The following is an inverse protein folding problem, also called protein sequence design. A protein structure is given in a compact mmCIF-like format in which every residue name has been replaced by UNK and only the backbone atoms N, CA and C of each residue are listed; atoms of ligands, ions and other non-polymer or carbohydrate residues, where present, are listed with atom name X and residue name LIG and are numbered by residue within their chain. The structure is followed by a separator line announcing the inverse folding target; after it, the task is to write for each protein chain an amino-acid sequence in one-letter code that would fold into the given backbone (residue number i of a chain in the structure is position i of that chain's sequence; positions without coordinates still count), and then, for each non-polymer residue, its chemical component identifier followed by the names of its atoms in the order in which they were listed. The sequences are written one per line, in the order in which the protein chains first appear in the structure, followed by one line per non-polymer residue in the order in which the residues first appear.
data_IF_468175057741
#
_entry.id   IF_468175057741
#
_cell.length_a   1.000
_cell.length_b   1.000
_cell.length_c   1.000
_cell.angle_alpha   90.00
_cell.angle_beta   90.00
_cell.angle_gamma   90.00
#
_symmetry.space_group_name_H-M   'P 1'
#
loop_
_entity.id
_entity.type
_entity.pdbx_description
1 polymer ?
#
# COMPACT_ATOMS: atom_id res chain seq x y z
N UNK A 1 -15.96 -11.62 -1.93
CA UNK A 1 -17.07 -10.51 -1.41
C UNK A 1 -16.99 -9.80 -2.79
N UNK A 2 -18.58 -9.19 -2.88
CA UNK A 2 -19.19 -8.72 -4.13
C UNK A 2 -18.36 -7.30 -4.54
N UNK A 3 -17.88 -6.78 -3.08
CA UNK A 3 -17.18 -5.62 -3.28
C UNK A 3 -15.83 -5.83 -3.87
N UNK A 4 -15.13 -6.87 -4.11
CA UNK A 4 -13.63 -7.09 -5.11
C UNK A 4 -14.17 -7.54 -6.33
N UNK A 5 -15.52 -7.78 -6.78
CA UNK A 5 -15.89 -8.01 -7.89
C UNK A 5 -15.93 -6.59 -8.43
N UNK A 6 -16.98 -5.43 -7.66
CA UNK A 6 -17.44 -4.35 -8.62
C UNK A 6 -15.99 -3.35 -8.37
N UNK A 7 -14.88 -3.25 -7.20
CA UNK A 7 -13.48 -2.96 -7.92
C UNK A 7 -13.18 -3.50 -8.82
N UNK A 8 -12.94 -4.61 -8.91
CA UNK A 8 -12.19 -5.21 -10.38
C UNK A 8 -12.61 -4.87 -11.40
N UNK A 9 -14.41 -4.46 -11.80
CA UNK A 9 -15.28 -4.04 -12.97
C UNK A 9 -14.55 -2.46 -13.17
N UNK A 10 -14.36 -1.80 -12.14
CA UNK A 10 -14.27 -0.32 -12.21
C UNK A 10 -12.74 -0.18 -12.64
N UNK A 11 -11.86 -1.10 -12.19
CA UNK A 11 -10.16 -0.63 -12.49
C UNK A 11 -9.74 -1.44 -13.68
N UNK A 12 -10.98 -2.40 -14.17
CA UNK A 12 -10.62 -2.70 -15.34
C UNK A 12 -11.06 -1.71 -16.39
N UNK A 13 -12.02 -1.45 -16.30
CA UNK A 13 -12.69 -0.24 -17.01
C UNK A 13 -11.80 0.87 -17.33
N UNK A 14 -11.21 1.55 -16.28
CA UNK A 14 -10.57 2.52 -16.69
C UNK A 14 -8.82 2.18 -17.17
N UNK A 15 -8.62 0.79 -16.99
CA UNK A 15 -7.05 1.04 -17.63
C UNK A 15 -7.17 -0.16 -18.91
N UNK A 16 -8.64 -0.34 -19.62
CA UNK A 16 -8.70 -0.79 -21.22
C UNK A 16 -10.01 -0.37 -21.45
N UNK A 17 -10.90 0.53 -21.07
CA UNK A 17 -12.35 0.87 -22.00
C UNK A 17 -13.24 0.02 -21.29
N UNK A 18 -14.14 0.25 -21.74
CA UNK A 18 -15.64 -0.65 -21.11
C UNK A 18 -15.75 -2.30 -22.31
N UNK A 19 -14.95 -1.94 -23.46
CA UNK A 19 -15.69 -3.32 -24.19
C UNK A 19 -14.35 -4.52 -24.37
N UNK A 20 -13.56 -4.26 -23.40
CA UNK A 20 -12.47 -5.58 -22.92
C UNK A 20 -12.80 -6.34 -22.42
N UNK A 21 -13.85 -7.73 -22.92
CA UNK A 21 -14.12 -8.51 -21.80
C UNK A 21 -13.01 -9.43 -21.56
N UNK A 22 -12.70 -9.49 -20.42
CA UNK A 22 -11.20 -10.31 -19.73
C UNK A 22 -12.29 -11.34 -18.70
N UNK A 23 -11.74 -12.52 -18.55
CA UNK A 23 -12.54 -13.25 -17.59
C UNK A 23 -12.25 -12.97 -16.40
N UNK A 24 -13.32 -13.19 -15.03
CA UNK A 24 -12.72 -12.67 -13.70
C UNK A 24 -11.38 -13.63 -12.95
N UNK A 25 -10.52 -13.19 -12.38
CA UNK A 25 -9.78 -14.14 -11.64
C UNK A 25 -10.71 -15.06 -11.00
N UNK A 26 -9.99 -16.23 -10.65
CA UNK A 26 -11.02 -17.52 -9.42
C UNK A 26 -9.92 -16.55 -8.23
N UNK A 27 -10.72 -15.63 -7.69
CA UNK A 27 -10.44 -15.56 -5.89
C UNK A 27 -10.66 -16.55 -5.48
N UNK A 28 -9.52 -17.26 -4.90
CA UNK A 28 -9.51 -18.43 -3.80
C UNK A 28 -8.65 -18.01 -2.47
N UNK A 29 -8.84 -18.56 -0.90
CA UNK A 29 -8.93 -18.12 0.19
C UNK A 29 -9.47 -16.79 0.28
N UNK A 30 -10.44 -16.51 0.57
CA UNK A 30 -11.22 -14.90 0.60
C UNK A 30 -11.02 -14.64 1.77
N UNK A 31 -10.09 -14.71 2.25
CA UNK A 31 -9.98 -14.40 4.08
C UNK A 31 -9.23 -12.70 3.46
N UNK A 32 -9.69 -11.64 4.77
CA UNK A 32 -9.46 -10.36 4.07
C UNK A 32 -9.18 -9.86 5.74
N UNK A 33 -8.29 -8.62 5.67
CA UNK A 33 -8.18 -7.94 7.25
C UNK A 33 -9.05 -6.59 7.54
N UNK A 34 -9.18 -6.85 8.73
CA UNK A 34 -9.89 -5.62 8.93
C UNK A 34 -9.51 -4.32 8.58
N UNK A 35 -9.89 -3.63 7.76
CA UNK A 35 -9.45 -2.03 7.69
C UNK A 35 -10.43 -1.17 7.72
N UNK A 36 -10.62 0.34 7.69
CA UNK A 36 -11.65 1.05 6.92
C UNK A 36 -11.49 1.34 5.83
N UNK A 37 -11.05 0.69 4.90
CA UNK A 37 -11.06 0.74 3.54
C UNK A 37 -11.17 -0.62 2.51
N UNK A 38 -11.39 -0.62 1.69
CA UNK A 38 -11.58 -2.31 1.10
C UNK A 38 -9.60 -2.71 0.45
N UNK A 39 -9.13 -2.18 1.52
CA UNK A 39 -7.52 -2.77 1.05
C UNK A 39 -7.38 -4.08 0.31
N UNK A 40 -8.19 -5.13 1.15
CA UNK A 40 -7.72 -6.43 0.71
C UNK A 40 -8.59 -6.70 -0.80
N UNK A 41 -9.65 -6.28 -0.90
CA UNK A 41 -10.18 -6.20 -2.17
C UNK A 41 -9.20 -5.40 -3.29
N UNK A 42 -9.08 -4.21 -3.07
CA UNK A 42 -7.71 -3.54 -3.67
C UNK A 42 -6.71 -4.48 -4.50
N UNK A 43 -6.15 -5.43 -3.26
CA UNK A 43 -4.55 -5.76 -3.12
C UNK A 43 -5.04 -7.42 -4.37
N UNK A 44 -6.20 -7.95 -4.11
CA UNK A 44 -6.72 -8.86 -4.88
C UNK A 44 -7.24 -8.76 -6.52
N UNK A 45 -7.29 -7.50 -6.73
CA UNK A 45 -7.20 -7.13 -7.76
C UNK A 45 -6.50 -6.64 -8.55
N UNK A 46 -5.67 -6.08 -8.38
CA UNK A 46 -4.42 -5.35 -8.82
C UNK A 46 -3.79 -6.75 -9.25
N UNK A 47 -3.34 -7.69 -8.11
CA UNK A 47 -2.72 -8.41 -8.53
C UNK A 47 -3.76 -9.93 -9.69
N UNK A 48 -4.29 -9.58 -9.49
CA UNK A 48 -5.75 -10.43 -10.73
C UNK A 48 -5.28 -9.81 -12.06
N UNK A 49 -5.36 -8.62 -11.86
CA UNK A 49 -5.31 -7.81 -13.22
C UNK A 49 -4.08 -7.57 -13.84
N UNK A 50 -2.50 -7.24 -13.01
CA UNK A 50 -1.38 -8.08 -13.52
C UNK A 50 -0.68 -8.96 -14.06
N UNK A 51 -1.48 -10.36 -13.21
CA UNK A 51 -1.62 -11.46 -13.36
C UNK A 51 -1.97 -11.73 -14.95
N UNK A 52 -3.30 -11.39 -15.09
CA UNK A 52 -4.18 -11.02 -16.34
C UNK A 52 -3.20 -10.41 -17.62
N UNK A 53 -2.60 -9.46 -17.61
CA UNK A 53 -1.90 -8.91 -18.23
C UNK A 53 -0.57 -9.63 -18.61
N UNK A 54 0.13 -10.22 -17.83
CA UNK A 54 1.05 -11.39 -18.16
C UNK A 54 0.92 -12.54 -18.60
N UNK A 55 -0.64 -12.97 -18.23
CA UNK A 55 -1.00 -14.10 -18.98
C UNK A 55 -1.28 -14.14 -20.31
N UNK A 56 -2.16 -13.22 -20.72
CA UNK A 56 -2.20 -12.58 -22.18
C UNK A 56 -1.07 -12.37 -22.81
N UNK A 57 -0.05 -11.36 -22.55
CA UNK A 57 1.46 -11.51 -22.89
C UNK A 57 2.45 -12.27 -23.45
N UNK A 58 1.94 -13.76 -22.30
CA UNK A 58 2.20 -15.17 -22.51
C UNK A 58 1.86 -16.04 -24.25
N UNK A 59 0.50 -15.55 -23.81
CA UNK A 59 -0.39 -16.15 -24.61
C UNK A 59 -0.24 -15.63 -26.63
N UNK A 60 0.56 -14.16 -26.39
CA UNK A 60 0.71 -13.43 -27.62
C UNK A 60 1.82 -14.84 -28.66
N UNK A 61 2.77 -15.44 -28.00
CA UNK A 61 3.96 -15.96 -27.69
C UNK A 61 3.47 -17.10 -27.92
N UNK A 62 2.63 -17.97 -27.29
CA UNK A 62 2.09 -19.26 -26.91
C UNK A 62 1.04 -19.62 -26.82
N UNK A 63 0.47 -19.63 -27.58
CA UNK A 63 -1.24 -19.51 -27.57
C UNK A 63 -1.78 -21.09 -26.91
N UNK A 64 -1.17 -22.10 -26.75
CA UNK A 64 -1.37 -23.16 -25.92
C UNK A 64 -1.44 -22.95 -24.61
N UNK A 65 -0.66 -21.29 -23.85
CA UNK A 65 -0.27 -21.12 -22.68
C UNK A 65 -1.66 -20.24 -22.41
N UNK A 66 -2.68 -20.45 -22.06
CA UNK A 66 -3.67 -19.39 -21.57
C UNK A 66 -4.49 -20.20 -20.35
N UNK A 67 -3.59 -19.80 -19.33
CA UNK A 67 -3.98 -20.81 -17.63
C UNK A 67 -4.94 -19.69 -17.31
N UNK A 68 -5.51 -20.07 -16.24
CA UNK A 68 -6.63 -19.29 -15.75
C UNK A 68 -6.03 -18.61 -14.87
N UNK A 69 -6.61 -17.62 -14.38
CA UNK A 69 -5.86 -16.69 -13.59
C UNK A 69 -6.25 -16.77 -12.28
N UNK A 70 -5.32 -17.48 -10.78
CA UNK A 70 -5.91 -17.78 -9.58
C UNK A 70 -5.39 -16.34 -8.54
N UNK A 71 -5.62 -15.90 -7.76
CA UNK A 71 -5.17 -15.29 -6.74
C UNK A 71 -6.10 -15.48 -5.51
N UNK A 72 -5.09 -15.87 -4.65
CA UNK A 72 -5.11 -16.17 -3.32
C UNK A 72 -5.62 -15.00 -2.51
N UNK A 73 -6.61 -14.62 -2.10
CA UNK A 73 -7.46 -13.03 -2.00
C UNK A 73 -6.14 -13.12 0.03
N UNK A 74 -6.34 -13.72 0.49
CA UNK A 74 -5.80 -14.22 1.82
C UNK A 74 -4.29 -13.39 1.92
N UNK A 75 -3.03 -14.00 1.02
CA UNK A 75 -1.73 -13.84 0.35
C UNK A 75 -1.58 -12.81 -0.24
N UNK A 76 -2.89 -12.20 -1.29
CA UNK A 76 -2.89 -10.71 -1.30
C UNK A 76 -2.40 -9.99 -0.86
N UNK A 77 -3.54 -10.21 0.33
CA UNK A 77 -4.04 -8.57 1.44
C UNK A 77 -2.47 -9.10 2.39
N UNK A 78 -1.49 -9.77 2.22
CA UNK A 78 -0.97 -10.04 3.03
C UNK A 78 0.55 -9.62 2.79
N UNK A 79 0.74 -9.58 1.37
CA UNK A 79 1.82 -8.82 0.50
C UNK A 79 1.71 -7.22 1.08
N UNK A 80 0.16 -6.74 1.13
CA UNK A 80 -0.01 -5.34 1.27
C UNK A 80 0.11 -5.11 2.79
N UNK A 81 0.72 -6.15 3.67
CA UNK A 81 0.44 -5.83 5.04
C UNK A 81 1.97 -5.18 5.23
N UNK A 82 3.08 -6.62 5.08
CA UNK A 82 4.21 -6.46 4.78
C UNK A 82 5.06 -7.37 3.87
N UNK A 83 5.82 -6.74 3.03
CA UNK A 83 6.54 -7.17 2.09
C UNK A 83 7.92 -8.36 3.04
N UNK A 84 8.52 -8.34 3.85
CA UNK A 84 9.84 -8.73 4.48
C UNK A 84 9.78 -9.44 5.97
N UNK A 85 9.94 -10.69 6.38
CA UNK A 85 9.78 -11.06 7.34
C UNK A 85 11.46 -11.39 8.07
N UNK A 86 12.10 -10.97 8.82
CA UNK A 86 13.63 -11.26 8.78
C UNK A 86 13.47 -12.72 9.90
N UNK A 87 14.09 -13.98 9.44
CA UNK A 87 14.18 -14.63 10.45
C UNK A 87 15.49 -15.24 11.48
N UNK A 88 16.23 -14.27 11.41
CA UNK A 88 17.29 -14.43 11.97
C UNK A 88 17.82 -13.09 12.77
N UNK A 89 17.03 -12.58 12.70
CA UNK A 89 16.99 -10.88 13.46
C UNK A 89 15.70 -10.20 14.09
N UNK A 90 15.66 -9.42 14.85
CA UNK A 90 14.36 -8.72 14.97
C UNK A 90 14.17 -7.67 13.79
N UNK A 91 13.20 -7.54 13.18
CA UNK A 91 12.63 -6.44 12.30
C UNK A 91 13.09 -4.93 12.99
N UNK A 92 13.59 -4.05 11.60
CA UNK A 92 13.71 -2.78 12.21
C UNK A 92 12.52 -2.33 12.63
N UNK A 93 12.87 -1.19 13.38
CA UNK A 93 12.09 -0.27 14.02
C UNK A 93 11.45 0.50 12.87
N UNK A 94 9.74 0.07 12.64
CA UNK A 94 8.95 0.82 11.64
C UNK A 94 9.21 2.25 12.04
N UNK A 95 9.24 3.05 12.62
CA UNK A 95 9.70 4.62 13.09
C UNK A 95 11.00 4.63 13.71
N UNK A 96 11.81 5.52 13.61
CA UNK A 96 12.36 5.97 14.16
C UNK A 96 12.05 6.64 15.64
N UNK A 97 12.63 7.53 16.58
CA UNK A 97 12.40 8.36 17.44
C UNK A 97 11.35 9.49 17.14
N UNK A 98 11.38 9.91 15.92
CA UNK A 98 10.70 11.37 15.94
C UNK A 98 9.62 11.08 14.70
N UNK A 99 9.72 9.74 13.78
CA UNK A 99 8.87 9.45 12.66
C UNK A 99 7.63 9.15 13.76
N UNK A 100 6.31 9.70 13.17
CA UNK A 100 4.92 9.53 13.39
C UNK A 100 3.92 11.22 13.23
N UNK A 101 2.48 10.87 13.62
CA UNK A 101 1.85 12.06 13.96
C UNK A 101 2.08 12.90 14.65
N UNK A 102 1.56 14.10 14.34
CA UNK A 102 1.64 14.92 15.50
C UNK A 102 0.97 16.12 15.40
N UNK A 103 0.18 16.50 16.66
CA UNK A 103 -1.01 17.32 16.62
C UNK A 103 -0.21 18.93 16.45
N UNK A 104 -0.91 19.70 15.64
CA UNK A 104 -0.43 21.11 14.88
C UNK A 104 -2.12 22.31 15.47
N UNK A 105 -1.62 23.10 15.60
CA UNK A 105 -2.42 24.08 15.47
C UNK A 105 -3.82 24.61 14.76
N UNK A 106 -3.56 24.24 13.47
CA UNK A 106 -4.32 23.84 12.07
C UNK A 106 -4.67 22.47 11.90
N UNK A 107 -3.95 21.24 12.32
CA UNK A 107 -4.53 19.97 11.92
C UNK A 107 -3.49 18.73 12.40
N UNK A 108 -3.07 18.09 11.47
CA UNK A 108 -2.29 16.92 12.30
C UNK A 108 -1.26 16.76 11.41
N UNK A 109 0.38 16.85 11.61
CA UNK A 109 1.30 16.60 10.40
C UNK A 109 1.88 15.20 11.06
N UNK A 110 2.38 14.75 9.65
CA UNK A 110 3.38 13.51 10.10
C UNK A 110 4.37 13.70 9.24
N UNK A 111 5.71 13.61 10.63
CA UNK A 111 7.03 13.44 10.42
C UNK A 111 7.71 12.45 9.94
N UNK A 112 8.54 11.84 9.10
CA UNK A 112 8.99 11.35 8.05
C UNK A 112 10.92 11.01 8.16
N UNK A 113 11.17 10.87 9.71
CA UNK A 113 12.61 11.06 10.22
C UNK A 113 13.22 9.83 9.60
N UNK A 114 12.90 8.51 9.86
CA UNK A 114 13.54 7.17 9.34
C UNK A 114 14.76 7.31 8.36
N UNK A 115 15.22 8.38 7.58
CA UNK A 115 16.23 8.22 6.54
C UNK A 115 17.04 9.20 7.56
N UNK A 116 18.50 9.21 8.09
CA UNK A 116 19.30 10.55 8.72
C UNK A 116 19.11 11.54 8.41
N UNK A 117 19.12 11.46 6.88
CA UNK A 117 19.05 13.12 6.23
C UNK A 117 17.65 13.49 6.38
N UNK A 118 17.05 12.94 6.62
CA UNK A 118 15.55 13.50 6.46
C UNK A 118 15.12 13.63 7.72
N UNK A 119 15.99 12.73 8.74
CA UNK A 119 15.95 13.35 10.59
C UNK A 119 16.79 15.34 10.29
N UNK A 120 17.58 14.77 9.99
CA UNK A 120 18.97 15.90 9.70
C UNK A 120 18.07 17.40 9.10
N UNK A 121 17.24 16.84 8.32
CA UNK A 121 16.32 18.60 7.69
C UNK A 121 15.27 18.94 8.75
N UNK A 122 14.76 17.93 9.59
CA UNK A 122 13.97 18.11 10.81
C UNK A 122 14.32 19.09 11.92
N UNK A 123 15.37 18.63 12.41
CA UNK A 123 16.37 18.61 13.16
C UNK A 123 16.96 20.38 12.58
N UNK A 124 16.95 20.68 11.62
CA UNK A 124 17.50 22.51 10.67
C UNK A 124 16.27 23.03 10.78
N UNK A 125 14.82 22.55 11.05
CA UNK A 125 13.81 23.53 10.17
C UNK A 125 13.55 23.55 12.03
N UNK A 126 13.43 22.17 12.62
CA UNK A 126 12.38 22.35 14.14
C UNK A 126 13.34 22.23 15.60
N UNK A 127 14.48 22.30 15.21
CA UNK A 127 15.74 22.50 16.20
C UNK A 127 15.87 20.58 16.63
N UNK A 128 17.17 20.59 17.56
CA UNK A 128 17.47 19.68 17.88
C UNK A 128 16.79 19.46 19.15
N UNK A 129 15.82 18.07 19.36
CA UNK A 129 14.90 17.32 20.83
C UNK A 129 15.89 16.33 20.97
N UNK A 130 14.97 16.35 22.50
CA UNK A 130 15.49 14.76 22.97
C UNK A 130 14.51 13.77 22.36
N UNK A 131 13.45 13.77 22.50
CA UNK A 131 12.68 13.01 21.88
C UNK A 131 10.94 13.35 21.60
N UNK A 132 9.70 12.92 20.86
CA UNK A 132 9.01 13.37 20.71
C UNK A 132 8.32 14.15 21.35
N UNK A 133 7.99 14.14 22.84
CA UNK A 133 6.97 14.96 23.45
C UNK A 133 7.97 16.47 23.66
N UNK A 134 9.09 16.39 23.40
CA UNK A 134 9.90 17.54 23.56
C UNK A 134 9.67 18.31 22.49
N UNK A 135 9.25 17.24 21.00
CA UNK A 135 9.51 17.82 19.79
C UNK A 135 7.89 18.54 19.56
N UNK A 136 6.97 17.84 20.23
CA UNK A 136 5.52 18.12 19.94
C UNK A 136 4.86 19.61 20.19
N UNK A 137 5.32 20.31 19.44
CA UNK A 137 5.10 22.24 19.94
C UNK A 137 3.69 22.44 18.90
N UNK A 138 2.94 23.68 19.31
CA UNK A 138 2.08 23.64 18.53
C UNK A 138 2.64 24.53 17.29
N UNK A 139 3.31 24.07 16.09
CA UNK A 139 3.38 24.44 14.89
C UNK A 139 2.03 24.62 14.03
N UNK A 140 2.15 25.82 13.46
CA UNK A 140 1.08 25.24 12.37
C UNK A 140 1.92 24.36 10.37
N UNK A 141 1.04 23.12 10.67
CA UNK A 141 1.15 22.30 9.77
C UNK A 141 1.72 22.72 8.59
N UNK A 142 0.83 23.87 7.82
CA UNK A 142 0.92 24.09 6.80
C UNK A 142 1.84 25.20 6.34
N UNK A 143 2.14 25.55 7.36
CA UNK A 143 4.23 26.29 7.05
C UNK A 143 4.65 25.55 6.85
N UNK A 144 4.69 24.06 7.46
CA UNK A 144 6.08 23.16 7.49
C UNK A 144 5.75 22.23 6.12
N UNK A 145 4.66 22.72 5.34
CA UNK A 145 4.21 21.61 4.15
C UNK A 145 4.58 21.78 2.95
N UNK A 146 5.26 23.49 2.99
CA UNK A 146 5.90 24.66 2.12
C UNK A 146 7.14 24.39 2.22
#
# INVERSE_FOLDING_TARGET
SPLAASLWQQMQQGLRGRDAAWPLPAFVDRATFSSAFSVSELAATSIGLATQAAAALIATSRPELSPPVTVNVRLASRWFQQSFHPLNRAAPAMWDAFAGDYRSRDGWIRLHTNAVHHRLAMERVLGAHADRAALAQQWQASELEQ
#
